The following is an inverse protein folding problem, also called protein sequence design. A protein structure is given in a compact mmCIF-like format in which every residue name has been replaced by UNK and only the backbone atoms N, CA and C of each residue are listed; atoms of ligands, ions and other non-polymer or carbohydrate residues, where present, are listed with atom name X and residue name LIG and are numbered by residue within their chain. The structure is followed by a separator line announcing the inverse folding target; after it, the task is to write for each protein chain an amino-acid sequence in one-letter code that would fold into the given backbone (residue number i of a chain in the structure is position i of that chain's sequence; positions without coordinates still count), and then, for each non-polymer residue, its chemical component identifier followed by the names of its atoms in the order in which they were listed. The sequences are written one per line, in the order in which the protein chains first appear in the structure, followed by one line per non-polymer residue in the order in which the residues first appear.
data_IF_699030453034
#
_entry.id   IF_699030453034
#
_cell.length_a   1.000
_cell.length_b   1.000
_cell.length_c   1.000
_cell.angle_alpha   90.00
_cell.angle_beta   90.00
_cell.angle_gamma   90.00
#
_symmetry.space_group_name_H-M   'P 1'
#
loop_
_entity.id
_entity.type
_entity.pdbx_description
1 polymer ?
#
# COMPACT_ATOMS: atom_id res chain seq x y z
N UNK A 1 2.55 9.07 2.76
CA UNK A 1 3.04 8.57 1.51
C UNK A 1 2.18 7.84 0.98
N UNK A 2 2.29 6.83 1.53
CA UNK A 2 1.99 5.22 1.16
C UNK A 2 0.05 5.87 0.60
N UNK A 3 -0.36 6.79 1.40
CA UNK A 3 -1.87 7.00 0.99
C UNK A 3 -2.26 7.51 0.01
N UNK A 4 -1.10 8.67 -0.75
CA UNK A 4 -0.67 9.60 -1.86
C UNK A 4 -0.85 8.69 -2.85
N UNK A 5 0.39 7.22 -2.69
CA UNK A 5 0.09 6.22 -4.11
C UNK A 5 -1.38 5.29 -4.07
N UNK A 6 -2.24 4.77 -3.16
CA UNK A 6 -3.27 4.47 -3.36
C UNK A 6 -4.22 5.80 -4.18
N UNK A 7 -4.15 6.62 -3.67
CA UNK A 7 -4.84 8.01 -3.89
C UNK A 7 -4.68 7.95 -5.65
N UNK A 8 -3.40 8.23 -5.69
CA UNK A 8 -2.52 7.98 -7.13
C UNK A 8 -3.45 7.07 -8.33
N UNK A 9 -3.18 6.18 -7.69
CA UNK A 9 -3.11 5.06 -8.51
C UNK A 9 -4.95 4.36 -8.68
N UNK A 10 -5.45 5.19 -7.77
CA UNK A 10 -7.44 5.27 -7.66
C UNK A 10 -8.06 6.25 -8.76
N UNK A 11 -6.95 7.15 -8.74
CA UNK A 11 -7.45 8.65 -10.00
C UNK A 11 -7.14 7.64 -11.12
N UNK A 12 -5.86 7.28 -11.17
CA UNK A 12 -5.92 6.41 -12.60
C UNK A 12 -6.66 5.23 -13.43
N UNK A 13 -6.97 4.60 -12.32
CA UNK A 13 -8.01 3.87 -12.55
C UNK A 13 -9.68 3.94 -12.67
N UNK A 14 -10.12 4.96 -11.95
CA UNK A 14 -10.76 5.78 -12.22
C UNK A 14 -11.35 6.98 -13.36
N UNK A 15 -10.12 7.38 -13.85
CA UNK A 15 -10.06 8.06 -15.06
C UNK A 15 -10.06 6.88 -16.26
N UNK A 16 -9.05 5.84 -16.34
CA UNK A 16 -9.60 4.85 -17.29
C UNK A 16 -11.00 4.30 -17.18
N UNK A 17 -11.58 3.85 -15.93
CA UNK A 17 -12.80 3.53 -15.93
C UNK A 17 -13.86 4.35 -16.48
N UNK A 18 -13.98 5.21 -16.11
CA UNK A 18 -14.69 6.40 -16.30
C UNK A 18 -15.22 7.57 -17.63
N UNK A 19 -13.70 7.04 -18.84
CA UNK A 19 -13.90 7.60 -19.82
C UNK A 19 -13.32 6.66 -21.00
N UNK A 20 -12.06 5.68 -20.63
CA UNK A 20 -12.07 4.93 -21.74
C UNK A 20 -12.42 3.58 -22.16
N UNK A 21 -13.35 2.83 -20.91
CA UNK A 21 -13.61 1.68 -20.97
C UNK A 21 -14.88 1.97 -21.29
N UNK A 22 -15.41 0.41 -22.05
CA UNK A 22 -17.20 0.62 -22.73
C UNK A 22 -17.41 -0.71 -22.50
N UNK A 23 -18.70 -0.90 -21.66
CA UNK A 23 -18.89 -2.42 -21.40
C UNK A 23 -19.52 -3.04 -22.54
N UNK A 24 -19.87 -3.93 -23.29
CA UNK A 24 -20.39 -4.90 -24.46
C UNK A 24 -21.52 -4.89 -24.06
N UNK A 25 -21.90 -4.98 -22.81
CA UNK A 25 -23.55 -5.09 -22.40
C UNK A 25 -24.03 -3.75 -22.24
N UNK A 26 -25.40 -3.20 -23.30
CA UNK A 26 -25.49 -1.72 -23.40
C UNK A 26 -26.17 -1.08 -21.85
N UNK A 27 -26.70 -1.83 -21.49
CA UNK A 27 -27.63 -1.82 -19.80
C UNK A 27 -26.76 -1.63 -19.23
N UNK A 28 -25.80 -2.69 -18.73
CA UNK A 28 -24.44 -2.23 -17.96
C UNK A 28 -23.76 -0.93 -18.10
N UNK A 29 -23.58 -0.63 -19.23
CA UNK A 29 -22.92 0.71 -19.76
C UNK A 29 -23.79 2.24 -19.43
N UNK A 30 -24.70 1.51 -19.35
CA UNK A 30 -26.07 2.84 -19.02
C UNK A 30 -25.57 3.07 -17.69
N UNK A 31 -25.67 1.95 -16.68
CA UNK A 31 -25.85 2.10 -15.06
C UNK A 31 -23.75 2.43 -14.93
N UNK A 32 -22.92 2.22 -15.86
CA UNK A 32 -21.22 2.66 -15.72
C UNK A 32 -21.43 3.85 -15.64
N UNK A 33 -22.09 4.65 -16.57
CA UNK A 33 -21.99 6.16 -16.97
C UNK A 33 -22.45 6.41 -15.97
N UNK A 34 -23.52 6.16 -15.82
CA UNK A 34 -24.44 6.69 -14.56
C UNK A 34 -23.75 7.16 -13.26
N UNK A 35 -23.09 5.58 -12.59
CA UNK A 35 -22.08 5.59 -11.33
C UNK A 35 -20.96 5.52 -11.39
N UNK A 36 -20.17 6.98 -11.84
CA UNK A 36 -18.41 7.02 -11.88
C UNK A 36 -17.97 6.66 -10.56
N UNK A 37 -16.99 5.55 -10.85
CA UNK A 37 -16.06 5.54 -9.81
C UNK A 37 -15.22 6.88 -9.27
N UNK A 38 -15.46 7.11 -8.19
CA UNK A 38 -14.49 8.14 -7.19
C UNK A 38 -12.87 7.96 -7.72
N UNK A 39 -12.31 9.28 -7.52
CA UNK A 39 -10.75 8.92 -8.09
C UNK A 39 -9.80 8.85 -6.57
N UNK A 40 -10.52 8.92 -5.56
CA UNK A 40 -9.98 8.57 -3.68
C UNK A 40 -10.21 7.50 -3.18
N UNK A 41 -8.80 6.60 -2.98
CA UNK A 41 -9.55 5.18 -2.57
C UNK A 41 -10.25 5.10 -1.18
N UNK A 42 -10.02 6.20 -0.60
CA UNK A 42 -11.07 6.50 0.45
C UNK A 42 -12.99 5.86 0.34
N UNK A 43 -12.92 6.93 -0.63
CA UNK A 43 -14.61 7.32 -0.94
C UNK A 43 -14.86 5.93 -2.08
N UNK A 44 -13.91 5.11 -2.48
CA UNK A 44 -14.10 3.88 -3.41
C UNK A 44 -14.58 2.70 -2.14
N UNK A 45 -13.29 2.22 -1.11
CA UNK A 45 -13.41 1.13 -0.61
C UNK A 45 -13.74 1.63 0.90
N UNK A 46 -13.65 2.57 1.46
CA UNK A 46 -13.95 2.77 3.08
C UNK A 46 -15.83 3.35 3.48
N UNK A 47 -16.54 2.51 4.51
CA UNK A 47 -17.30 3.63 4.83
C UNK A 47 -16.83 4.03 5.69
N UNK A 48 -17.26 5.51 6.07
CA UNK A 48 -17.33 6.60 7.02
C UNK A 48 -15.79 6.51 7.07
N UNK A 49 -15.13 6.40 8.13
CA UNK A 49 -13.79 6.02 8.17
C UNK A 49 -12.98 5.29 8.61
N UNK A 50 -13.50 3.77 9.21
CA UNK A 50 -12.71 2.72 9.53
C UNK A 50 -13.35 1.36 9.23
N UNK A 51 -14.18 1.36 8.75
CA UNK A 51 -14.69 0.35 7.90
C UNK A 51 -14.75 -0.05 6.41
N UNK A 52 -13.92 -1.42 6.04
CA UNK A 52 -14.38 -1.50 4.62
C UNK A 52 -15.67 -1.93 4.18
N UNK A 53 -15.64 -1.30 2.71
CA UNK A 53 -17.34 -1.64 1.97
C UNK A 53 -17.27 -3.34 1.82
N UNK A 54 -18.19 -3.68 1.33
CA UNK A 54 -18.92 -4.88 0.57
C UNK A 54 -18.07 -4.89 -0.58
N UNK A 55 -17.94 -5.82 -0.91
CA UNK A 55 -17.77 -6.54 -2.94
C UNK A 55 -18.87 -6.21 -3.49
N UNK A 56 -20.14 -6.39 -2.88
CA UNK A 56 -21.76 -6.43 -3.22
C UNK A 56 -21.72 -4.96 -3.22
N UNK A 57 -21.34 -3.96 -2.71
CA UNK A 57 -22.07 -2.60 -2.36
C UNK A 57 -21.12 -1.60 -3.43
N UNK A 58 -19.67 -2.05 -3.42
CA UNK A 58 -19.54 -1.36 -4.58
C UNK A 58 -19.58 -1.74 -6.00
N UNK A 59 -19.41 -3.40 -6.84
CA UNK A 59 -20.72 -3.87 -7.74
C UNK A 59 -21.49 -2.70 -7.97
N UNK A 60 -22.66 -3.02 -6.68
CA UNK A 60 -23.83 -2.38 -7.20
C UNK A 60 -23.67 -0.36 -7.16
N UNK A 61 -22.35 -0.25 -6.65
CA UNK A 61 -22.58 1.64 -6.64
C UNK A 61 -21.69 1.75 -7.93
N UNK A 62 -21.09 1.13 -8.13
CA UNK A 62 -20.09 1.19 -9.05
C UNK A 62 -20.10 0.68 -10.63
N UNK A 63 -20.59 -0.35 -10.90
CA UNK A 63 -20.98 -1.04 -11.82
C UNK A 63 -19.98 -2.02 -12.10
N UNK A 64 -18.27 -2.36 -11.25
CA UNK A 64 -17.50 -3.16 -10.88
C UNK A 64 -17.35 -4.62 -11.21
N UNK A 65 -16.76 -4.98 -12.69
CA UNK A 65 -16.69 -6.37 -12.72
C UNK A 65 -16.28 -6.94 -11.02
N UNK A 66 -16.89 -8.50 -10.62
CA UNK A 66 -16.80 -8.98 -9.24
C UNK A 66 -15.50 -9.16 -8.60
N UNK A 67 -14.30 -9.38 -9.65
CA UNK A 67 -13.14 -9.63 -9.47
C UNK A 67 -12.10 -8.20 -8.76
N UNK A 68 -12.83 -7.39 -9.30
CA UNK A 68 -11.78 -6.07 -9.82
C UNK A 68 -12.91 -6.07 -7.80
N UNK A 69 -14.23 -5.89 -7.36
CA UNK A 69 -14.77 -5.25 -6.58
C UNK A 69 -13.76 -6.32 -5.17
N UNK A 70 -13.72 -7.27 -5.38
CA UNK A 70 -13.19 -8.37 -4.04
C UNK A 70 -11.64 -8.14 -4.03
N UNK A 71 -10.79 -7.12 -4.94
CA UNK A 71 -9.24 -6.90 -4.99
C UNK A 71 -9.73 -5.88 -4.60
N UNK A 72 -10.38 -4.76 -4.42
CA UNK A 72 -10.50 -3.59 -3.51
C UNK A 72 -10.64 -4.00 -2.38
N UNK A 73 -11.53 -4.99 -1.66
CA UNK A 73 -11.57 -5.32 -0.07
C UNK A 73 -11.08 -5.79 0.39
N UNK A 74 -9.96 -6.94 0.10
CA UNK A 74 -9.01 -7.25 -0.24
C UNK A 74 -7.94 -6.45 0.76
N UNK A 75 -7.87 -5.57 0.13
CA UNK A 75 -6.71 -4.43 0.69
C UNK A 75 -7.19 -3.51 1.41
N UNK A 76 -8.38 -2.91 1.64
CA UNK A 76 -9.57 -2.19 2.49
C UNK A 76 -8.72 -2.26 3.79
N UNK A 77 -8.65 -3.01 4.33
CA UNK A 77 -8.21 -3.16 5.62
C UNK A 77 -6.73 -2.44 6.28
N UNK A 78 -5.63 -3.32 5.35
CA UNK A 78 -4.83 -2.42 5.28
C UNK A 78 -4.56 -1.18 5.21
N UNK A 79 -4.83 -0.52 4.03
CA UNK A 79 -5.60 0.46 3.55
C UNK A 79 -6.24 1.55 4.82
N UNK A 80 -7.16 1.22 5.88
CA UNK A 80 -7.65 1.74 6.77
C UNK A 80 -6.47 2.12 8.25
N UNK A 81 -5.40 0.55 7.89
CA UNK A 81 -4.63 1.02 9.12
C UNK A 81 -3.59 1.99 8.50
N UNK A 82 -3.49 2.49 7.73
CA UNK A 82 -2.86 3.49 7.03
C UNK A 82 -3.47 4.64 7.10
N UNK A 83 -4.34 4.61 7.27
CA UNK A 83 -5.17 6.24 7.63
C UNK A 83 -5.12 6.45 9.28
N UNK A 84 -5.22 5.37 10.00
CA UNK A 84 -5.01 5.50 11.55
C UNK A 84 -3.97 5.64 12.15
N UNK A 85 -2.91 5.18 11.41
CA UNK A 85 -1.50 5.31 11.51
C UNK A 85 -1.48 7.10 10.95
N UNK A 86 -1.47 7.72 10.05
CA UNK A 86 -1.64 8.79 10.03
C UNK A 86 -2.10 9.82 10.31
N UNK A 87 -3.50 9.11 10.72
CA UNK A 87 -4.38 9.83 11.59
C UNK A 87 -3.89 10.37 13.39
N UNK A 88 -3.53 9.33 13.75
CA UNK A 88 -2.52 9.05 14.83
C UNK A 88 -1.32 10.03 14.81
N UNK A 89 -0.65 10.66 13.78
CA UNK A 89 0.74 10.86 13.59
C UNK A 89 0.05 12.39 13.69
N UNK A 90 -1.24 12.70 12.89
CA UNK A 90 -1.19 14.31 12.61
C UNK A 90 -1.77 14.84 14.08
N UNK A 91 -3.01 14.52 14.04
CA UNK A 91 -3.95 15.27 15.28
C UNK A 91 -3.41 15.10 16.70
N UNK A 92 -2.10 14.25 16.83
CA UNK A 92 -1.01 14.89 17.88
C UNK A 92 -2.19 13.45 19.12
N UNK A 93 -3.21 12.96 18.53
CA UNK A 93 -3.84 12.24 20.08
C UNK A 93 -3.70 10.75 20.16
N UNK A 94 -2.73 10.09 19.83
CA UNK A 94 -1.39 9.04 19.77
C UNK A 94 -0.06 9.68 20.00
N UNK A 95 0.70 9.95 21.07
CA UNK A 95 2.21 10.45 21.28
C UNK A 95 2.45 9.36 20.74
N UNK A 96 3.14 8.92 19.32
CA UNK A 96 4.14 8.40 19.10
C UNK A 96 5.10 8.70 20.30
N UNK A 97 5.10 7.61 21.41
CA UNK A 97 5.96 7.99 22.44
C UNK A 97 7.34 8.09 22.85
N UNK A 98 7.86 7.34 21.86
CA UNK A 98 9.18 7.58 21.67
C UNK A 98 9.59 6.91 20.31
N UNK A 99 10.65 7.67 19.19
CA UNK A 99 12.04 6.58 18.87
C UNK A 99 12.95 7.08 19.49
N UNK A 100 13.46 5.24 19.57
CA UNK A 100 14.90 5.43 20.30
C UNK A 100 16.32 5.48 19.57
N UNK A 101 16.98 6.06 19.69
CA UNK A 101 18.13 6.42 18.59
C UNK A 101 19.61 5.21 19.34
N UNK A 102 20.14 3.76 18.62
CA UNK A 102 20.74 3.09 19.37
C UNK A 102 21.92 3.02 18.38
N UNK A 103 22.86 2.79 18.76
CA UNK A 103 23.96 1.85 17.62
C UNK A 103 23.69 1.13 16.68
N UNK A 104 22.86 0.75 16.43
CA UNK A 104 21.85 -0.18 15.97
C UNK A 104 21.19 0.56 14.76
N UNK A 105 20.73 1.98 15.51
CA UNK A 105 20.01 2.72 14.79
C UNK A 105 18.58 3.01 15.18
N UNK A 106 17.71 2.97 14.59
CA UNK A 106 16.11 3.35 15.09
C UNK A 106 15.30 2.19 15.80
N UNK A 107 14.57 2.69 16.51
CA UNK A 107 14.16 1.33 17.32
C UNK A 107 12.73 2.28 17.79
N UNK A 108 11.92 1.14 18.42
CA UNK A 108 10.55 2.05 18.77
C UNK A 108 9.84 0.31 19.90
N UNK A 109 9.47 0.64 20.90
CA UNK A 109 8.47 -0.10 21.48
C UNK A 109 6.95 -0.90 21.02
N UNK A 110 7.87 -2.26 20.95
CA UNK A 110 6.90 -3.31 19.76
C UNK A 110 5.33 -3.19 20.67
N UNK A 111 5.34 -3.06 21.81
CA UNK A 111 3.69 -2.89 22.39
C UNK A 111 2.74 -1.85 22.35
N UNK A 112 3.23 -0.46 21.68
CA UNK A 112 2.67 0.25 21.69
C UNK A 112 2.11 0.91 20.20
N UNK A 113 1.48 1.28 20.47
CA UNK A 113 0.47 1.76 18.81
C UNK A 113 1.48 2.83 18.04
N UNK A 114 1.72 2.78 17.14
CA UNK A 114 0.76 1.90 16.11
C UNK A 114 1.90 0.85 15.48
N UNK A 115 2.59 0.07 16.63
CA UNK A 115 3.91 -0.57 16.55
C UNK A 115 3.28 -2.02 16.59
N UNK A 116 2.04 -2.14 17.92
CA UNK A 116 2.01 -3.16 18.46
C UNK A 116 1.45 -4.72 17.65
N UNK A 117 0.57 -4.24 16.28
CA UNK A 117 -0.11 -4.59 15.29
C UNK A 117 1.07 -5.41 14.70
N UNK A 118 2.50 -5.37 14.93
CA UNK A 118 3.08 -5.96 13.83
C UNK A 118 3.82 -7.49 14.26
N UNK A 119 3.95 -8.46 13.56
CA UNK A 119 4.14 -9.77 14.18
C UNK A 119 6.23 -9.65 14.19
N UNK A 120 6.36 -9.22 15.40
CA UNK A 120 7.90 -9.11 16.41
C UNK A 120 8.59 -10.23 15.95
N UNK A 121 10.06 -10.27 15.76
CA UNK A 121 10.46 -11.92 15.85
C UNK A 121 11.59 -11.50 16.89
N UNK A 122 12.26 -12.75 16.97
CA UNK A 122 13.39 -12.45 18.01
C UNK A 122 14.52 -11.62 17.41
N UNK A 123 14.83 -11.52 15.91
CA UNK A 123 15.30 -11.08 15.51
C UNK A 123 15.49 -9.59 15.42
N UNK A 124 13.95 -9.33 15.73
CA UNK A 124 13.87 -7.43 15.62
C UNK A 124 14.51 -7.09 16.64
N UNK A 125 14.25 -7.65 17.56
CA UNK A 125 14.40 -7.04 19.34
C UNK A 125 16.18 -6.57 19.21
N UNK A 126 16.30 -5.38 19.53
CA UNK A 126 17.62 -5.03 20.53
C UNK A 126 17.72 -5.22 21.74
N UNK A 127 16.60 -5.14 22.04
CA UNK A 127 16.47 -5.71 23.52
C UNK A 127 15.04 -6.13 23.91
N UNK A 128 14.69 -6.09 25.14
CA UNK A 128 13.51 -6.81 25.71
C UNK A 128 12.80 -5.81 25.45
N UNK A 129 12.88 -4.33 25.27
CA UNK A 129 11.72 -3.45 25.53
C UNK A 129 11.36 -2.27 24.06
N UNK A 130 12.83 -2.79 23.34
CA UNK A 130 12.58 -1.89 21.99
C UNK A 130 12.98 -2.76 20.60
N UNK A 131 12.81 -2.61 19.42
CA UNK A 131 12.77 -3.37 18.12
C UNK A 131 12.63 -2.35 17.08
N UNK A 132 13.59 -2.93 16.12
CA UNK A 132 14.42 -1.97 15.03
C UNK A 132 12.41 -1.47 14.47
N UNK A 133 12.75 -0.39 13.43
CA UNK A 133 11.88 0.11 12.74
C UNK A 133 12.06 -0.28 11.96
N UNK A 134 12.45 -0.64 10.94
CA UNK A 134 12.70 -1.27 10.01
C UNK A 134 11.58 -2.63 9.15
N UNK A 135 11.47 -2.95 9.92
CA UNK A 135 10.51 -4.42 9.55
C UNK A 135 9.45 -3.62 9.49
N UNK A 136 8.94 -2.85 10.40
CA UNK A 136 7.79 -1.88 10.19
C UNK A 136 7.83 -1.30 8.84
N UNK A 137 8.49 -0.26 8.48
CA UNK A 137 8.87 0.43 7.38
C UNK A 137 8.46 -0.68 5.94
N UNK A 138 9.33 -1.57 6.30
CA UNK A 138 9.16 -2.41 5.28
C UNK A 138 7.65 -3.13 5.46
N UNK A 139 7.06 -3.20 6.02
CA UNK A 139 5.82 -4.11 6.00
C UNK A 139 4.81 -3.10 5.52
N UNK A 140 4.94 -1.21 5.38
CA UNK A 140 4.31 -0.55 5.29
C UNK A 140 4.71 -0.19 3.72
N UNK A 141 5.62 -0.02 3.41
CA UNK A 141 5.89 0.06 1.98
C UNK A 141 6.10 -1.06 1.03
N UNK A 142 6.29 -2.51 1.30
CA UNK A 142 5.83 -3.58 0.14
C UNK A 142 4.46 -4.24 0.33
N UNK A 143 3.17 -3.60 1.65
CA UNK A 143 2.02 -4.06 1.47
C UNK A 143 1.41 -2.61 0.48
N UNK A 144 2.13 -1.67 0.30
CA UNK A 144 1.36 -0.66 -0.36
C UNK A 144 1.90 -0.72 -1.88
N UNK A 145 2.63 -1.50 -2.36
CA UNK A 145 3.14 -1.95 -3.48
C UNK A 145 2.87 -3.08 -3.90
N UNK A 146 2.69 -4.13 -2.58
CA UNK A 146 1.96 -5.11 -3.44
C UNK A 146 0.28 -5.18 -3.32
N UNK A 147 -0.31 -3.78 -3.02
CA UNK A 147 -1.75 -3.61 -2.76
C UNK A 147 -1.79 -2.91 -4.46
N UNK A 148 -1.19 -2.10 -4.40
CA UNK A 148 -0.98 -1.87 -5.69
C UNK A 148 -0.85 -2.83 -7.28
N UNK A 149 -0.12 -2.97 -7.28
CA UNK A 149 0.45 -4.23 -8.15
C UNK A 149 -0.81 -5.46 -8.23
N UNK A 150 -1.31 -5.21 -7.27
CA UNK A 150 -2.83 -6.28 -7.15
C UNK A 150 -3.61 -5.75 -7.59
N UNK A 151 -4.11 -4.76 -7.64
CA UNK A 151 -5.05 -3.85 -8.00
C UNK A 151 -4.85 -3.59 -9.60
N UNK A 152 -3.98 -2.82 -10.08
CA UNK A 152 -3.47 -2.98 -11.01
C UNK A 152 -3.59 -3.73 -11.97
N UNK A 153 -2.69 -5.21 -11.49
CA UNK A 153 -2.82 -6.36 -12.51
C UNK A 153 -4.57 -6.82 -12.53
N UNK A 154 -5.45 -6.70 -11.27
CA UNK A 154 -6.71 -7.16 -11.83
C UNK A 154 -7.40 -6.21 -12.49
N UNK A 155 -7.08 -4.81 -12.55
CA UNK A 155 -7.62 -4.27 -13.62
C UNK A 155 -7.46 -4.48 -15.28
N UNK A 156 -6.70 -4.79 -15.29
CA UNK A 156 -5.82 -4.96 -16.75
C UNK A 156 -6.45 -6.37 -16.88
N UNK A 157 -6.76 -7.39 -15.92
CA UNK A 157 -7.38 -8.92 -16.68
C UNK A 157 -8.79 -8.60 -16.85
N UNK A 158 -9.78 -7.53 -16.42
CA UNK A 158 -10.87 -7.44 -16.43
C UNK A 158 -11.12 -6.25 -17.48
N UNK A 159 -10.19 -5.52 -18.31
CA UNK A 159 -10.24 -4.65 -19.67
C UNK A 159 -9.43 -4.81 -20.27
N UNK A 160 -9.78 -4.78 -21.43
CA UNK A 160 -8.91 -5.01 -22.78
C UNK A 160 -8.16 -3.68 -22.60
N UNK A 161 -7.14 -3.37 -22.16
CA UNK A 161 -6.29 -2.63 -22.48
C UNK A 161 -5.72 -2.89 -24.23
N UNK A 162 -5.16 -1.53 -24.66
CA UNK A 162 -4.47 -1.49 -25.78
C UNK A 162 -2.76 -2.36 -26.07
N UNK A 163 -2.65 -2.74 -27.15
CA UNK A 163 -1.53 -3.65 -27.12
C UNK A 163 -0.10 -2.64 -26.71
N UNK A 164 0.91 -3.54 -26.34
CA UNK A 164 1.68 -2.78 -26.01
C UNK A 164 2.57 -1.86 -27.19
N UNK A 165 2.85 -0.75 -26.11
CA UNK A 165 3.21 0.55 -27.02
C UNK A 165 4.91 -0.27 -27.93
N UNK A 166 5.35 -0.57 -27.20
CA UNK A 166 6.72 -1.12 -27.84
C UNK A 166 6.96 -2.56 -27.02
N UNK A 167 6.73 -3.63 -27.71
CA UNK A 167 7.04 -5.13 -27.29
C UNK A 167 8.05 -5.50 -27.22
N UNK A 168 8.67 -6.33 -26.51
CA UNK A 168 10.29 -6.75 -26.03
C UNK A 168 11.03 -6.15 -25.15
N UNK A 169 10.74 -4.82 -25.48
CA UNK A 169 11.31 -3.30 -25.04
C UNK A 169 11.12 -3.19 -23.29
N UNK A 170 12.31 -3.40 -22.33
CA UNK A 170 12.58 -2.80 -21.33
C UNK A 170 12.50 -1.77 -20.48
N UNK A 171 11.85 -1.13 -20.01
CA UNK A 171 12.09 0.04 -19.31
C UNK A 171 12.48 -0.03 -17.67
N UNK A 172 14.22 0.44 -17.69
CA UNK A 172 14.57 0.18 -16.65
C UNK A 172 14.25 2.05 -15.57
N UNK A 173 13.94 1.63 -14.72
CA UNK A 173 13.69 3.30 -13.86
C UNK A 173 15.03 3.13 -12.71
N UNK A 174 15.73 4.20 -13.00
CA UNK A 174 16.78 4.59 -11.99
C UNK A 174 15.93 5.32 -11.01
N UNK A 175 16.40 5.32 -9.37
CA UNK A 175 16.28 5.75 -8.83
C UNK A 175 16.70 5.91 -7.69
N UNK A 176 17.63 7.18 -6.95
CA UNK A 176 18.61 7.04 -5.91
C UNK A 176 18.03 6.07 -4.95
N UNK A 177 17.00 6.01 -4.18
CA UNK A 177 16.44 5.26 -3.28
C UNK A 177 16.06 3.68 -4.01
N UNK A 178 16.62 2.91 -5.08
CA UNK A 178 16.70 1.66 -5.79
C UNK A 178 17.49 0.58 -4.26
N UNK A 179 18.46 1.54 -4.26
CA UNK A 179 19.40 0.66 -2.89
C UNK A 179 18.60 0.16 -1.55
N UNK A 180 18.53 1.43 -1.14
CA UNK A 180 17.85 1.61 0.27
C UNK A 180 16.31 0.54 -0.32
N UNK A 181 15.79 0.22 -1.37
CA UNK A 181 14.11 -0.54 -1.55
C UNK A 181 15.10 -1.84 -1.32
N UNK A 182 16.14 -2.01 -2.16
CA UNK A 182 16.41 -3.84 -2.08
C UNK A 182 16.98 -4.25 -0.36
N UNK A 183 17.57 -3.28 -0.33
CA UNK A 183 18.07 -3.42 1.51
C UNK A 183 16.55 -3.63 2.34
N UNK A 184 15.80 -2.61 2.07
CA UNK A 184 14.61 -3.22 3.16
C UNK A 184 13.54 -4.14 2.29
N UNK A 185 14.08 -4.70 1.12
CA UNK A 185 12.98 -6.14 0.64
C UNK A 185 13.71 -7.31 1.50
N UNK A 186 15.06 -7.11 1.39
CA UNK A 186 15.91 -7.84 2.16
C UNK A 186 15.29 -7.80 3.59
N UNK A 187 15.15 -7.76 4.53
CA UNK A 187 14.42 -7.04 5.72
C UNK A 187 13.47 -7.35 5.85
N UNK A 188 12.50 -6.98 4.97
CA UNK A 188 10.88 -7.43 4.68
C UNK A 188 10.56 -9.20 4.60
N UNK A 189 11.66 -9.46 3.80
CA UNK A 189 11.62 -11.12 3.87
C UNK A 189 12.40 -11.96 4.99
N UNK A 190 12.96 -11.48 6.20
CA UNK A 190 13.70 -11.90 7.29
C UNK A 190 14.62 -11.73 7.31
N UNK A 191 15.49 -10.87 6.71
CA UNK A 191 17.06 -10.51 6.88
C UNK A 191 17.14 -9.72 8.10
N UNK A 192 18.67 -9.84 8.54
CA UNK A 192 18.91 -8.75 10.10
C UNK A 192 18.56 -7.12 9.70
N UNK A 193 17.99 -6.68 10.95
CA UNK A 193 16.91 -5.79 10.56
C UNK A 193 17.58 -4.47 11.13
N UNK A 194 18.83 -3.93 10.76
CA UNK A 194 19.79 -3.50 11.18
C UNK A 194 20.29 -2.05 10.48
N UNK A 195 20.32 -1.12 10.89
CA UNK A 195 20.39 0.13 9.52
C UNK A 195 21.77 0.25 9.51
N UNK A 196 22.59 -0.30 10.21
CA UNK A 196 24.27 0.35 10.02
C UNK A 196 25.56 -1.02 10.13
N UNK A 197 24.66 -2.03 9.88
CA UNK A 197 25.78 -3.42 9.37
C UNK A 197 26.60 -2.94 7.95
N UNK A 198 26.15 -2.08 7.25
CA UNK A 198 26.74 -1.40 5.83
C UNK A 198 27.68 -0.75 6.22
N UNK A 199 28.00 -0.25 6.96
CA UNK A 199 29.61 1.08 7.64
C UNK A 199 30.24 0.85 7.76
N UNK A 200 30.60 -0.81 8.16
CA UNK A 200 31.84 -1.11 8.53
C UNK A 200 32.86 -1.47 6.95
N UNK A 201 32.62 -1.28 6.11
CA UNK A 201 33.68 -1.62 4.91
C UNK A 201 34.26 -0.34 4.22
N UNK A 202 34.14 0.98 4.89
CA UNK A 202 35.02 2.08 4.32
C UNK A 202 36.07 2.82 5.21
N UNK A 203 36.39 1.94 6.08
CA UNK A 203 37.97 2.40 6.94
C UNK A 203 38.93 1.23 6.74
N UNK A 204 39.50 1.23 5.86
CA UNK A 204 40.98 0.65 5.73
C UNK A 204 41.54 0.87 4.55
#
# INVERSE_FOLDING_TARGET
MARSVFDLLQEIIATVWNTRVRLLDEAQERVRRARAVPPGFTKMAVVGRDSPRTAADLIARHALPPVLAEAYISHAPFFISLLKIRDGFVHGGSRVEAVYVTEKGFCVDPKRRPFSDVAWTEAHHYNENIVSLLPWIAHIIFGTVEACNNLAATFASVVSLPDEIAPGHRVFIRDPANLALIELLAIGNGQASWWNEGSASSAG
#
